data_IF_130623979001
#
_entry.id   IF_130623979001
#
_cell.length_a   1.000
_cell.length_b   1.000
_cell.length_c   1.000
_cell.angle_alpha   90.00
_cell.angle_beta   90.00
_cell.angle_gamma   90.00
#
_symmetry.space_group_name_H-M   'P 1'
#
loop_
_entity.id
_entity.type
_entity.pdbx_description
1 polymer ?
#
# COMPACT_ATOMS: atom_id res chain seq x y z
N UNK A 1 -3.65 -20.16 1.75
CA UNK A 1 -4.24 -18.99 0.86
C UNK A 1 -2.67 -17.90 0.93
N UNK A 2 -2.39 -17.82 -0.49
CA UNK A 2 -1.25 -16.72 0.08
C UNK A 2 -1.70 -15.45 -0.91
N UNK A 3 -1.68 -15.07 -0.12
CA UNK A 3 -2.22 -13.17 -0.74
C UNK A 3 -0.60 -12.27 -1.63
N UNK A 4 -1.58 -12.72 -2.95
CA UNK A 4 -0.52 -11.97 -3.48
C UNK A 4 -0.76 -10.43 -3.45
N UNK A 5 0.11 -9.88 -3.07
CA UNK A 5 -0.25 -8.43 -3.60
C UNK A 5 -0.25 -8.32 -4.98
N UNK A 6 -1.20 -7.07 -5.42
CA UNK A 6 -1.35 -7.03 -7.10
C UNK A 6 -0.09 -6.29 -7.44
N UNK A 7 0.42 -6.13 -8.93
CA UNK A 7 1.29 -5.78 -9.36
C UNK A 7 1.70 -4.18 -9.97
N UNK A 8 0.59 -3.65 -10.10
CA UNK A 8 0.46 -1.78 -10.07
C UNK A 8 1.51 -1.38 -8.83
N UNK A 9 1.44 -1.64 -7.39
CA UNK A 9 2.39 -0.91 -6.24
C UNK A 9 3.70 -1.25 -6.43
N UNK A 10 4.20 -2.72 -6.97
CA UNK A 10 5.83 -2.86 -7.50
C UNK A 10 6.31 -1.74 -8.37
N UNK A 11 5.74 -1.31 -9.47
CA UNK A 11 6.10 -0.50 -10.93
C UNK A 11 6.78 1.11 -10.21
N UNK A 12 6.93 1.37 -9.28
CA UNK A 12 6.82 2.62 -8.30
C UNK A 12 7.94 3.07 -7.57
N UNK A 13 7.77 2.10 -6.13
CA UNK A 13 8.79 1.76 -5.18
C UNK A 13 10.13 2.07 -5.91
N UNK A 14 10.43 2.06 -6.78
CA UNK A 14 11.87 1.85 -7.26
C UNK A 14 11.97 3.72 -7.65
N UNK A 15 11.18 4.65 -7.87
CA UNK A 15 11.44 5.64 -7.95
C UNK A 15 11.67 6.96 -6.93
N UNK A 16 11.64 6.38 -5.25
CA UNK A 16 11.18 7.17 -3.92
C UNK A 16 12.63 6.79 -3.72
N UNK A 17 13.84 6.03 -3.76
CA UNK A 17 14.90 5.84 -3.79
C UNK A 17 16.16 6.56 -3.48
N UNK A 18 15.89 7.92 -4.76
CA UNK A 18 16.60 8.41 -5.86
C UNK A 18 16.44 9.84 -5.23
N UNK A 19 15.67 10.60 -4.81
CA UNK A 19 15.65 12.24 -4.84
C UNK A 19 15.56 12.90 -3.39
N UNK A 20 16.39 11.90 -2.30
CA UNK A 20 16.46 12.52 -1.25
C UNK A 20 17.73 13.79 -1.29
N UNK A 21 17.35 15.26 -1.44
CA UNK A 21 18.16 16.10 -1.54
C UNK A 21 18.31 16.70 -0.51
N UNK A 22 18.98 16.46 0.40
CA UNK A 22 19.19 17.92 1.86
C UNK A 22 19.86 18.45 1.24
N UNK A 23 18.25 19.65 1.22
CA UNK A 23 18.77 21.16 1.10
C UNK A 23 19.34 21.29 2.55
N UNK A 24 20.34 22.48 2.17
CA UNK A 24 21.34 22.83 3.26
C UNK A 24 20.09 23.79 4.26
N UNK A 25 20.21 23.27 5.64
CA UNK A 25 19.60 24.48 7.03
C UNK A 25 20.19 25.27 7.29
N UNK A 26 20.15 26.36 7.24
CA UNK A 26 20.52 27.59 7.61
C UNK A 26 20.34 27.37 9.40
N UNK A 27 21.78 27.26 9.60
CA UNK A 27 22.02 27.28 10.63
C UNK A 27 22.07 28.68 11.57
N UNK A 28 21.44 29.33 12.67
CA UNK A 28 21.20 30.42 13.28
C UNK A 28 21.99 30.06 14.36
N UNK A 29 23.14 30.87 14.17
CA UNK A 29 24.53 31.72 14.89
C UNK A 29 23.70 32.11 16.36
N UNK A 30 23.68 31.16 17.32
CA UNK A 30 22.99 31.53 18.68
C UNK A 30 23.89 31.15 20.16
N UNK A 31 24.82 31.93 20.40
CA UNK A 31 25.80 31.85 21.29
C UNK A 31 24.38 32.34 22.55
N UNK A 32 24.25 31.26 23.78
CA UNK A 32 24.45 31.35 24.94
C UNK A 32 24.89 30.39 26.05
N UNK A 33 25.65 30.27 26.46
CA UNK A 33 26.37 29.31 27.34
C UNK A 33 25.94 29.64 28.73
N UNK A 34 24.72 29.06 29.44
CA UNK A 34 24.40 29.91 31.21
C UNK A 34 24.54 28.17 31.53
N UNK A 35 25.53 28.10 32.77
CA UNK A 35 25.79 27.04 33.27
C UNK A 35 24.79 27.07 34.83
N UNK A 36 24.35 25.65 34.68
CA UNK A 36 23.06 25.43 36.16
C UNK A 36 24.00 24.15 36.28
N UNK A 37 24.52 23.48 37.27
CA UNK A 37 24.73 22.84 38.16
C UNK A 37 23.47 22.30 38.93
N UNK A 38 23.13 21.05 38.11
CA UNK A 38 21.99 20.34 39.32
C UNK A 38 22.36 19.44 39.60
N UNK A 39 23.13 19.21 41.13
CA UNK A 39 23.19 18.47 41.96
C UNK A 39 21.72 17.42 42.37
N UNK A 40 21.79 16.27 42.05
CA UNK A 40 20.60 15.54 42.62
C UNK A 40 20.66 13.55 42.56
N UNK A 41 21.44 12.64 43.73
CA UNK A 41 21.37 11.98 44.00
C UNK A 41 19.93 11.57 44.24
N UNK A 42 19.69 9.99 43.98
CA UNK A 42 18.62 9.20 43.94
C UNK A 42 18.92 8.02 44.33
N UNK A 43 18.37 7.63 45.51
CA UNK A 43 18.78 5.91 45.99
C UNK A 43 17.73 4.90 45.07
N UNK A 44 18.38 3.79 44.71
CA UNK A 44 18.50 2.70 44.28
C UNK A 44 17.61 2.04 45.85
N UNK A 45 16.59 1.76 45.87
CA UNK A 45 15.77 0.68 46.74
C UNK A 45 15.66 -1.13 45.74
N UNK A 46 16.14 -1.58 46.35
CA UNK A 46 16.28 -2.84 45.82
C UNK A 46 14.59 -3.48 46.87
N UNK A 47 13.63 -3.68 45.75
CA UNK A 47 12.25 -4.64 45.98
C UNK A 47 12.38 -6.06 45.32
N UNK A 48 12.78 -6.55 45.87
CA UNK A 48 12.44 -7.93 45.42
C UNK A 48 10.97 -8.89 45.63
N UNK A 49 10.51 -9.67 44.69
CA UNK A 49 9.48 -9.70 44.89
C UNK A 49 8.85 -10.98 43.99
N UNK A 50 9.37 -12.35 44.77
CA UNK A 50 9.10 -13.05 44.12
C UNK A 50 7.52 -13.62 44.15
N UNK A 51 7.34 -13.92 43.04
CA UNK A 51 5.34 -14.33 43.24
C UNK A 51 5.31 -15.46 41.81
N UNK A 52 6.02 -17.11 42.04
CA UNK A 52 5.05 -18.21 41.92
C UNK A 52 4.17 -18.49 41.12
N UNK A 53 4.78 -19.66 40.10
CA UNK A 53 4.00 -20.67 39.35
C UNK A 53 2.73 -20.72 39.85
N UNK A 54 2.00 -20.72 38.89
CA UNK A 54 0.27 -21.17 39.14
C UNK A 54 0.30 -22.20 37.89
N UNK A 55 0.29 -23.07 37.46
CA UNK A 55 -0.53 -24.35 36.32
C UNK A 55 -1.81 -24.39 36.63
N UNK A 56 -2.22 -24.03 34.72
CA UNK A 56 -3.80 -23.89 35.19
C UNK A 56 -3.48 -25.47 33.72
N UNK A 57 -4.16 -26.11 34.70
CA UNK A 57 -4.88 -27.76 34.30
C UNK A 57 -6.32 -27.55 34.14
N UNK A 58 -6.69 -27.99 32.92
CA UNK A 58 -8.16 -28.31 32.97
C UNK A 58 -9.02 -27.80 33.11
N UNK A 59 -9.87 -27.39 31.90
CA UNK A 59 -11.80 -27.04 32.13
C UNK A 59 -12.11 -27.48 30.47
N UNK A 60 -12.43 -28.83 30.86
CA UNK A 60 -12.93 -29.76 29.75
C UNK A 60 -14.63 -29.36 30.05
N UNK A 61 -15.51 -29.22 29.15
CA UNK A 61 -16.83 -29.08 29.30
C UNK A 61 -18.35 -28.60 29.93
N UNK A 62 -19.04 -27.68 29.54
CA UNK A 62 -19.98 -27.13 29.66
C UNK A 62 -20.88 -27.15 28.35
N UNK A 63 -21.80 -28.01 28.47
CA UNK A 63 -23.17 -28.15 27.35
C UNK A 63 -24.13 -27.47 28.37
N UNK A 64 -24.69 -26.83 27.22
CA UNK A 64 -26.49 -26.07 27.51
C UNK A 64 -26.71 -25.14 26.77
N UNK A 65 -27.22 -25.05 25.97
CA UNK A 65 -28.13 -23.97 25.21
C UNK A 65 -29.51 -23.89 26.22
N UNK A 66 -29.85 -22.23 26.12
CA UNK A 66 -30.94 -22.09 26.37
C UNK A 66 -32.06 -21.84 24.37
N UNK A 67 -33.29 -22.86 24.19
CA UNK A 67 -34.00 -22.50 23.71
C UNK A 67 -34.17 -21.14 24.02
N UNK A 68 -34.85 -19.92 23.01
CA UNK A 68 -35.30 -18.91 22.89
C UNK A 68 -36.05 -18.62 22.05
N UNK A 69 -37.22 -19.03 21.92
CA UNK A 69 -38.55 -18.05 21.57
C UNK A 69 -38.89 -17.83 19.88
N UNK A 70 -40.00 -18.52 19.41
CA UNK A 70 -40.78 -17.47 18.73
C UNK A 70 -41.59 -16.41 19.10
N UNK A 71 -41.23 -15.33 18.17
CA UNK A 71 -42.03 -14.39 18.28
C UNK A 71 -42.42 -13.39 16.91
N UNK A 72 -43.64 -14.00 16.84
CA UNK A 72 -44.88 -13.16 16.08
C UNK A 72 -44.47 -12.53 14.91
N UNK A 73 -44.31 -12.24 13.51
CA UNK A 73 -45.17 -12.36 12.55
C UNK A 73 -46.47 -10.49 12.89
N UNK A 74 -46.02 -9.51 12.85
CA UNK A 74 -47.21 -8.92 12.63
C UNK A 74 -47.14 -8.12 11.13
N UNK A 75 -47.91 -8.79 10.77
CA UNK A 75 -48.98 -8.12 9.22
C UNK A 75 -48.57 -6.59 9.47
N UNK A 76 -48.35 -6.01 8.69
CA UNK A 76 -48.72 -4.16 8.51
C UNK A 76 -48.77 -4.22 7.06
N UNK A 77 -50.17 -4.29 6.58
CA UNK A 77 -50.66 -3.29 5.71
C UNK A 77 -50.86 -1.81 5.82
N UNK A 78 -49.97 -1.26 5.05
CA UNK A 78 -49.74 0.13 5.24
C UNK A 78 -50.50 0.99 3.43
N UNK A 79 -51.99 0.58 3.24
CA UNK A 79 -52.02 1.70 2.08
C UNK A 79 -52.54 2.72 2.38
N UNK A 80 -52.06 3.42 1.58
CA UNK A 80 -52.42 5.06 1.68
C UNK A 80 -51.61 5.86 0.27
N UNK A 81 -52.61 6.04 -0.71
CA UNK A 81 -52.12 6.81 -1.99
C UNK A 81 -52.73 8.37 -1.80
N UNK A 82 -51.68 9.03 -1.93
CA UNK A 82 -52.06 10.23 -2.09
C UNK A 82 -51.58 10.93 -3.34
N UNK A 83 -52.29 11.07 -4.69
CA UNK A 83 -52.56 11.82 -5.79
C UNK A 83 -52.49 13.41 -5.65
N UNK A 84 -51.42 13.58 -6.29
CA UNK A 84 -51.12 15.09 -6.52
C UNK A 84 -51.27 15.35 -7.95
N UNK A 85 -52.44 16.32 -7.73
CA UNK A 85 -52.66 16.95 -9.28
C UNK A 85 -51.86 17.71 -9.79
N UNK A 86 -52.09 17.63 -11.43
CA UNK A 86 -50.92 18.48 -12.48
C UNK A 86 -51.16 19.84 -12.29
N UNK A 87 -50.52 20.71 -12.38
CA UNK A 87 -49.95 21.91 -13.07
C UNK A 87 -49.21 21.67 -14.15
N UNK A 88 -49.23 21.56 -15.27
CA UNK A 88 -50.00 22.76 -16.36
C UNK A 88 -48.44 22.92 -17.40
N UNK A 89 -49.00 23.33 -18.58
CA UNK A 89 -48.11 22.97 -19.90
C UNK A 89 -47.06 24.39 -20.41
N UNK A 90 -45.80 24.29 -20.14
CA UNK A 90 -45.40 25.46 -20.65
C UNK A 90 -44.81 24.66 -21.82
N UNK A 91 -45.48 25.50 -23.18
CA UNK A 91 -44.97 24.80 -24.24
C UNK A 91 -43.43 25.55 -25.24
N UNK A 92 -42.48 25.12 -24.54
CA UNK A 92 -41.09 25.63 -25.37
C UNK A 92 -40.25 24.32 -26.12
N UNK A 93 -40.83 25.58 -27.04
CA UNK A 93 -40.24 25.04 -28.39
C UNK A 93 -38.90 24.23 -28.50
N UNK A 94 -39.12 23.12 -28.86
CA UNK A 94 -37.68 22.10 -28.78
C UNK A 94 -37.51 21.79 -30.43
N UNK A 95 -36.26 23.01 -30.20
CA UNK A 95 -35.90 22.48 -31.38
C UNK A 95 -35.50 21.38 -31.58
N UNK A 96 -36.16 20.22 -33.02
CA UNK A 96 -35.22 19.30 -33.72
C UNK A 96 -34.04 19.41 -34.10
N UNK A 97 -32.62 19.80 -33.12
CA UNK A 97 -31.56 19.90 -33.58
C UNK A 97 -31.29 18.10 -33.84
N UNK A 98 -31.16 17.70 -35.17
CA UNK A 98 -30.51 16.26 -35.46
C UNK A 98 -29.21 16.27 -34.77
N UNK A 99 -28.66 16.28 -33.74
CA UNK A 99 -27.60 16.10 -32.42
C UNK A 99 -27.29 14.60 -33.08
N UNK A 100 -26.60 14.40 -34.07
CA UNK A 100 -25.57 13.21 -34.68
C UNK A 100 -25.43 13.03 -33.37
N UNK A 101 -25.55 12.64 -32.26
CA UNK A 101 -24.65 12.14 -31.26
C UNK A 101 -23.68 10.98 -31.84
N UNK A 102 -23.30 11.76 -32.46
CA UNK A 102 -21.65 11.34 -32.81
C UNK A 102 -21.01 9.88 -31.55
N UNK A 103 -21.24 8.76 -31.77
CA UNK A 103 -21.05 7.87 -30.62
C UNK A 103 -19.46 8.11 -31.31
N UNK A 104 -18.99 9.32 -30.60
CA UNK A 104 -17.36 9.51 -30.73
C UNK A 104 -16.77 8.18 -30.30
N UNK A 105 -16.31 7.35 -30.86
CA UNK A 105 -15.73 5.70 -31.36
C UNK A 105 -14.35 6.16 -30.03
N UNK A 106 -15.10 6.09 -28.90
CA UNK A 106 -14.14 5.98 -27.59
C UNK A 106 -13.97 4.93 -27.84
N UNK A 107 -12.63 4.55 -29.01
CA UNK A 107 -11.99 3.46 -28.66
C UNK A 107 -11.06 3.08 -28.03
N UNK A 108 -11.90 1.79 -27.24
CA UNK A 108 -11.16 1.26 -26.21
C UNK A 108 -10.14 0.91 -25.54
N UNK A 109 -9.57 1.81 -24.35
CA UNK A 109 -8.98 2.33 -23.95
C UNK A 109 -8.10 0.91 -23.46
N UNK A 110 -6.96 0.75 -24.32
CA UNK A 110 -5.88 -0.15 -24.06
C UNK A 110 -5.22 -0.22 -22.70
N UNK A 111 -4.71 -1.43 -21.81
CA UNK A 111 -3.93 -0.98 -20.98
C UNK A 111 -2.98 -0.42 -21.00
N UNK A 112 -2.25 -0.95 -22.22
CA UNK A 112 -0.91 -0.61 -22.40
C UNK A 112 -0.81 0.85 -22.91
N UNK A 113 -2.55 1.87 -23.24
CA UNK A 113 -2.47 3.13 -23.32
C UNK A 113 -2.86 3.80 -21.88
N UNK A 114 -3.20 3.22 -21.13
CA UNK A 114 -3.33 3.43 -19.70
C UNK A 114 -1.81 3.35 -19.28
N UNK A 115 -0.80 2.15 -19.43
CA UNK A 115 0.41 2.44 -19.16
C UNK A 115 1.06 3.44 -19.17
N UNK A 116 1.24 3.59 -20.75
CA UNK A 116 2.01 5.07 -21.27
C UNK A 116 1.86 6.18 -20.70
N UNK A 117 0.68 6.45 -20.58
CA UNK A 117 -0.08 7.36 -19.75
C UNK A 117 0.58 7.57 -18.41
N UNK A 118 0.28 6.51 -17.40
CA UNK A 118 0.75 6.87 -16.57
C UNK A 118 2.66 6.80 -16.29
N UNK A 119 3.20 6.50 -17.33
CA UNK A 119 4.60 6.30 -17.70
C UNK A 119 4.91 7.77 -17.69
N UNK A 120 4.52 8.16 -18.45
CA UNK A 120 4.42 10.00 -18.91
C UNK A 120 4.22 10.77 -17.43
N UNK A 121 3.30 11.04 -16.89
CA UNK A 121 3.02 11.74 -16.32
C UNK A 121 3.75 11.35 -14.75
N UNK A 122 4.44 10.13 -14.76
CA UNK A 122 5.33 9.76 -13.57
C UNK A 122 6.82 10.26 -14.09
N UNK A 123 6.95 9.99 -15.14
CA UNK A 123 8.70 10.11 -15.63
C UNK A 123 8.87 11.34 -16.03
N UNK A 124 8.38 12.51 -16.53
CA UNK A 124 8.29 13.96 -17.09
C UNK A 124 8.48 14.36 -15.88
N UNK A 125 7.98 14.77 -14.63
CA UNK A 125 8.61 15.69 -13.77
C UNK A 125 10.19 14.89 -12.71
N UNK A 126 9.79 13.64 -12.96
CA UNK A 126 11.06 13.23 -12.51
C UNK A 126 12.34 13.41 -12.98
N UNK A 127 12.12 13.88 -14.13
CA UNK A 127 13.37 14.14 -15.17
C UNK A 127 13.85 15.38 -14.63
N UNK A 128 13.07 16.14 -14.28
CA UNK A 128 13.04 17.25 -13.91
C UNK A 128 13.43 17.58 -12.39
N UNK A 129 13.25 17.19 -11.69
CA UNK A 129 13.52 16.83 -10.21
C UNK A 129 14.97 16.03 -10.08
N UNK A 130 15.05 15.24 -10.79
CA UNK A 130 15.99 14.26 -10.60
C UNK A 130 17.34 14.31 -11.50
N UNK A 131 17.43 15.62 -12.77
CA UNK A 131 18.18 16.22 -13.26
C UNK A 131 20.00 16.11 -13.07
N UNK A 132 20.17 16.29 -11.69
CA UNK A 132 21.40 16.40 -11.43
C UNK A 132 21.79 14.49 -11.48
N UNK A 133 21.23 13.69 -11.12
CA UNK A 133 21.48 12.13 -11.20
C UNK A 133 22.27 12.00 -12.62
N UNK A 134 23.43 10.64 -12.45
CA UNK A 134 24.07 10.35 -13.54
C UNK A 134 23.31 9.11 -14.10
N UNK A 135 22.37 9.00 -15.06
CA UNK A 135 21.89 7.66 -16.07
C UNK A 135 20.34 7.88 -15.71
N UNK A 136 19.65 8.66 -15.41
CA UNK A 136 18.23 8.93 -15.69
C UNK A 136 18.05 9.36 -17.02
N UNK A 137 17.55 9.12 -18.01
CA UNK A 137 16.77 9.48 -19.39
C UNK A 137 15.30 9.52 -18.70
N UNK A 138 14.84 10.65 -19.42
CA UNK A 138 12.99 10.29 -18.77
C UNK A 138 12.47 9.19 -19.68
N UNK A 139 13.54 9.29 -21.20
CA UNK A 139 12.85 8.17 -22.26
C UNK A 139 12.91 6.60 -21.37
N UNK A 140 14.12 6.33 -20.57
CA UNK A 140 14.28 5.09 -20.11
C UNK A 140 13.35 4.88 -18.96
N UNK A 141 13.05 5.91 -17.95
CA UNK A 141 12.23 6.22 -17.19
C UNK A 141 11.07 5.69 -17.45
N UNK A 142 10.20 5.87 -18.51
CA UNK A 142 8.82 5.51 -19.21
C UNK A 142 8.80 4.62 -19.58
N UNK A 143 9.95 3.73 -20.47
CA UNK A 143 10.48 2.50 -21.01
C UNK A 143 10.10 1.64 -19.91
N UNK A 144 11.03 1.95 -18.78
CA UNK A 144 10.76 0.45 -17.33
C UNK A 144 9.42 0.98 -16.70
N UNK A 145 8.76 2.15 -16.58
CA UNK A 145 7.48 2.16 -15.90
C UNK A 145 6.63 1.54 -16.50
N UNK A 146 6.25 1.79 -18.29
CA UNK A 146 5.36 1.18 -18.56
C UNK A 146 5.48 -0.18 -18.67
N UNK A 147 7.15 -0.95 -18.87
CA UNK A 147 7.11 -2.40 -18.74
C UNK A 147 6.47 -2.94 -17.84
N UNK A 148 7.06 -2.32 -16.62
CA UNK A 148 5.96 -3.19 -15.05
C UNK A 148 4.26 -2.61 -14.96
N UNK A 149 4.12 -1.24 -15.55
CA UNK A 149 2.64 -1.72 -15.61
C UNK A 149 2.01 -2.48 -16.46
N UNK A 150 2.33 -2.98 -17.87
CA UNK A 150 2.17 -3.85 -18.71
C UNK A 150 2.20 -5.44 -18.21
N UNK A 151 3.56 -5.52 -17.14
CA UNK A 151 3.65 -7.01 -16.78
C UNK A 151 2.50 -6.92 -16.02
N UNK A 152 2.44 -5.93 -14.75
CA UNK A 152 1.29 -6.24 -13.77
C UNK A 152 -0.12 -6.26 -14.28
N UNK A 153 -0.50 -5.48 -15.83
CA UNK A 153 -1.91 -5.11 -16.10
C UNK A 153 -2.20 -6.47 -16.95
N UNK A 154 -1.50 -7.79 -17.13
CA UNK A 154 -1.56 -8.63 -18.10
C UNK A 154 -2.70 -9.31 -17.81
N UNK A 155 -3.57 -9.66 -16.71
CA UNK A 155 -4.65 -10.04 -16.28
C UNK A 155 -6.03 -9.30 -16.51
N UNK A 156 -5.71 -7.41 -16.59
CA UNK A 156 -6.50 -7.24 -16.43
C UNK A 156 -6.81 -6.60 -18.20
N UNK A 157 -5.63 -6.91 -18.70
CA UNK A 157 -5.79 -6.80 -20.39
C UNK A 157 -6.35 -7.95 -20.93
N UNK A 158 -6.08 -9.02 -20.61
CA UNK A 158 -7.04 -10.34 -21.40
C UNK A 158 -8.93 -9.98 -20.99
N UNK A 159 -9.01 -9.26 -19.57
CA UNK A 159 -9.92 -8.95 -19.45
C UNK A 159 -11.07 -7.97 -19.82
N UNK A 160 -10.31 -7.02 -20.53
CA UNK A 160 -10.36 -5.79 -21.22
C UNK A 160 -10.61 -6.51 -22.96
N UNK A 161 -9.58 -7.32 -23.15
CA UNK A 161 -9.96 -7.69 -24.36
C UNK A 161 -11.17 -8.69 -24.76
N UNK A 162 -11.86 -9.25 -23.26
CA UNK A 162 -12.67 -10.08 -23.16
C UNK A 162 -14.48 -9.38 -22.83
N UNK A 163 -13.87 -7.65 -22.79
CA UNK A 163 -15.13 -7.06 -22.73
C UNK A 163 -15.77 -7.30 -21.12
N UNK A 164 -15.10 -7.76 -20.22
CA UNK A 164 -15.38 -8.23 -18.78
C UNK A 164 -14.82 -6.98 -18.22
N UNK A 165 -14.17 -6.17 -18.10
CA UNK A 165 -13.46 -5.00 -17.66
C UNK A 165 -13.27 -3.91 -18.53
N UNK A 166 -13.54 -2.65 -18.26
CA UNK A 166 -13.08 -1.80 -18.38
C UNK A 166 -12.40 -0.83 -17.88
N UNK A 167 -11.65 0.58 -18.50
CA UNK A 167 -10.98 1.44 -17.78
C UNK A 167 -11.71 2.54 -17.23
N UNK A 168 -12.21 3.12 -16.37
CA UNK A 168 -12.75 4.10 -15.94
C UNK A 168 -12.00 5.45 -15.61
N UNK A 169 -12.67 6.31 -17.30
CA UNK A 169 -11.79 7.48 -17.44
C UNK A 169 -11.62 9.00 -16.43
N UNK A 170 -12.79 8.78 -15.34
CA UNK A 170 -12.08 9.70 -13.70
C UNK A 170 -11.23 9.15 -13.02
N UNK A 171 -11.31 7.82 -12.65
CA UNK A 171 -9.98 7.17 -11.87
C UNK A 171 -8.67 7.19 -12.75
N UNK A 172 -8.70 7.12 -13.66
CA UNK A 172 -7.40 7.84 -15.23
C UNK A 172 -6.70 8.76 -14.88
N UNK A 173 -8.22 10.28 -14.79
CA UNK A 173 -7.67 11.52 -14.56
C UNK A 173 -7.05 11.71 -13.59
N UNK A 174 -7.97 11.26 -12.09
CA UNK A 174 -7.59 11.40 -10.93
C UNK A 174 -6.17 10.48 -10.60
N UNK A 175 -5.83 9.62 -11.21
CA UNK A 175 -4.37 9.40 -11.03
C UNK A 175 -3.28 10.18 -11.78
N UNK A 176 -3.65 10.11 -12.86
CA UNK A 176 -2.87 11.32 -13.64
C UNK A 176 -2.64 12.35 -13.25
N UNK A 177 -3.39 13.06 -12.53
CA UNK A 177 -3.52 14.46 -11.70
C UNK A 177 -2.66 14.39 -10.20
N UNK A 178 -2.72 13.25 -9.10
CA UNK A 178 -1.92 12.72 -8.44
C UNK A 178 -0.20 12.67 -8.79
N UNK A 179 -0.33 12.07 -9.94
CA UNK A 179 1.37 11.83 -10.44
C UNK A 179 1.85 13.51 -10.58
N UNK A 180 1.09 13.91 -11.35
CA UNK A 180 1.74 15.78 -11.94
C UNK A 180 1.45 16.71 -10.70
N UNK A 181 0.62 16.83 -10.06
CA UNK A 181 0.70 17.45 -8.74
C UNK A 181 2.12 16.56 -7.85
N UNK A 182 2.39 15.42 -7.29
CA UNK A 182 3.39 15.15 -6.63
C UNK A 182 4.55 15.84 -7.54
N UNK A 183 4.83 15.05 -8.71
CA UNK A 183 5.88 15.53 -9.80
C UNK A 183 6.14 17.42 -9.20
N UNK A 184 5.31 18.18 -9.59
CA UNK A 184 5.33 19.40 -9.30
C UNK A 184 5.97 20.22 -7.99
N UNK A 185 5.91 18.91 -7.12
CA UNK A 185 6.60 19.61 -5.47
C UNK A 185 8.09 18.50 -5.36
N UNK A 186 8.09 17.84 -5.90
CA UNK A 186 9.34 16.59 -6.92
C UNK A 186 9.46 15.63 -5.42
N UNK A 187 8.27 15.02 -5.20
CA UNK A 187 7.87 14.27 -4.25
C UNK A 187 7.50 12.74 -4.87
N UNK A 188 7.16 12.00 -4.10
CA UNK A 188 6.46 10.73 -4.53
C UNK A 188 4.87 10.67 -4.45
N UNK A 189 4.45 10.02 -5.41
CA UNK A 189 3.03 10.06 -4.60
C UNK A 189 2.72 8.76 -3.52
N UNK A 190 1.99 9.22 -2.66
CA UNK A 190 1.71 8.79 -1.79
C UNK A 190 1.31 7.21 -2.10
N UNK A 191 1.83 5.84 -1.01
CA UNK A 191 0.88 4.29 -0.79
C UNK A 191 -0.52 4.41 -1.27
N UNK A 192 -0.95 5.24 -0.12
CA UNK A 192 -2.55 5.46 0.33
C UNK A 192 -3.60 5.94 -1.22
N UNK A 193 -3.42 7.17 -1.91
CA UNK A 193 -3.16 7.79 -3.18
C UNK A 193 -2.94 6.47 -4.62
N UNK A 194 -1.96 6.26 -4.37
CA UNK A 194 -1.42 5.26 -5.65
C UNK A 194 -2.49 3.70 -5.54
N UNK A 195 -2.73 3.12 -4.21
CA UNK A 195 -3.54 1.84 -3.66
C UNK A 195 -4.95 2.34 -3.88
N UNK A 196 -5.34 3.51 -3.55
CA UNK A 196 -6.54 3.97 -3.51
C UNK A 196 -7.35 4.07 -4.91
N UNK A 197 -6.77 5.72 -5.44
CA UNK A 197 -7.15 5.99 -7.15
C UNK A 197 -6.74 5.46 -8.33
N UNK A 198 -5.33 5.73 -8.28
CA UNK A 198 -4.92 4.20 -9.40
C UNK A 198 -5.28 3.24 -9.68
N UNK A 199 -5.58 2.50 -8.76
CA UNK A 199 -6.04 1.43 -8.34
C UNK A 199 -7.01 0.90 -8.67
N UNK A 200 -8.13 1.97 -8.92
CA UNK A 200 -9.52 2.23 -9.46
C UNK A 200 -9.82 2.15 -11.00
N UNK A 201 -8.19 2.21 -11.64
CA UNK A 201 -8.55 2.74 -13.26
C UNK A 201 -9.38 1.38 -14.07
N UNK A 202 -8.69 -0.14 -13.49
CA UNK A 202 -9.40 -0.78 -14.44
C UNK A 202 -10.56 -0.98 -13.20
N UNK A 203 -11.59 -1.46 -13.95
CA UNK A 203 -12.82 -1.99 -13.20
C UNK A 203 -13.60 -2.97 -13.48
N UNK A 204 -14.17 -3.81 -12.83
CA UNK A 204 -14.59 -5.14 -13.16
C UNK A 204 -16.40 -5.00 -13.65
N UNK A 205 -16.73 -5.76 -14.93
CA UNK A 205 -18.43 -4.87 -15.51
C UNK A 205 -19.54 -6.00 -14.18
N UNK A 206 -18.85 -6.19 -13.13
CA UNK A 206 -20.11 -7.27 -12.25
C UNK A 206 -20.90 -6.20 -11.93
N UNK A 207 -21.86 -6.47 -11.41
CA UNK A 207 -22.71 -5.61 -10.43
C UNK A 207 -22.57 -6.46 -9.12
N UNK A 208 -23.12 -5.60 -8.08
CA UNK A 208 -23.14 -6.20 -6.80
C UNK A 208 -23.78 -7.30 -6.28
N UNK A 209 -23.22 -8.47 -5.83
CA UNK A 209 -23.47 -10.24 -6.05
C UNK A 209 -23.39 -10.52 -7.03
N UNK A 210 -23.23 -10.47 -8.64
CA UNK A 210 -22.47 -10.91 -9.64
C UNK A 210 -20.90 -11.51 -8.98
N UNK A 211 -21.05 -12.62 -10.10
CA UNK A 211 -19.25 -12.91 -10.16
C UNK A 211 -18.42 -12.19 -10.96
N UNK A 212 -17.47 -11.93 -10.44
CA UNK A 212 -15.98 -10.79 -11.48
C UNK A 212 -16.07 -11.84 -12.82
N UNK A 213 -16.36 -10.78 -13.53
CA UNK A 213 -16.51 -11.62 -15.10
C UNK A 213 -15.05 -11.39 -15.27
N UNK A 214 -14.13 -11.07 -14.77
CA UNK A 214 -12.95 -10.94 -15.24
C UNK A 214 -11.89 -12.33 -14.76
N UNK A 215 -12.55 -12.92 -13.67
CA UNK A 215 -11.93 -13.64 -12.91
C UNK A 215 -10.37 -12.68 -11.92
N UNK A 216 -10.50 -11.91 -11.94
CA UNK A 216 -9.11 -10.83 -11.39
C UNK A 216 -9.61 -10.85 -9.86
N UNK A 217 -8.88 -10.83 -8.95
CA UNK A 217 -9.36 -10.95 -7.35
C UNK A 217 -8.59 -9.43 -7.58
N UNK A 218 -9.33 -8.53 -6.37
CA UNK A 218 -9.37 -7.33 -5.99
C UNK A 218 -9.62 -6.04 -7.18
N UNK A 219 -10.23 -6.15 -8.37
CA UNK A 219 -10.28 -5.37 -9.27
C UNK A 219 -11.98 -4.78 -8.49
N UNK A 220 -11.76 -3.43 -8.97
CA UNK A 220 -13.41 -2.59 -8.44
C UNK A 220 -14.39 -3.09 -9.40
N UNK A 221 -15.69 -3.36 -8.71
CA UNK A 221 -16.79 -3.85 -9.69
C UNK A 221 -18.19 -2.65 -9.01
N UNK A 222 -19.13 -3.37 -9.38
CA UNK A 222 -20.36 -1.90 -9.47
C UNK A 222 -19.85 -0.69 -9.72
N UNK A 223 -18.83 -0.13 -10.30
CA UNK A 223 -19.14 1.09 -11.10
C UNK A 223 -18.46 1.60 -9.53
N UNK A 224 -17.38 0.92 -9.07
CA UNK A 224 -16.54 1.53 -7.73
C UNK A 224 -17.07 1.13 -6.23
N UNK A 225 -18.24 0.70 -6.20
CA UNK A 225 -18.95 0.87 -4.71
C UNK A 225 -18.44 -0.55 -4.27
N UNK A 226 -17.75 -1.44 -5.49
CA UNK A 226 -17.62 -2.81 -4.49
C UNK A 226 -16.22 -3.21 -4.68
N UNK A 227 -15.77 -4.43 -4.92
CA UNK A 227 -14.98 -4.99 -4.66
C UNK A 227 -15.01 -6.66 -5.38
N UNK A 228 -13.93 -7.11 -6.06
CA UNK A 228 -13.91 -8.56 -7.01
C UNK A 228 -13.17 -9.42 -5.85
N UNK A 229 -13.88 -9.88 -4.48
CA UNK A 229 -13.62 -10.63 -3.71
C UNK A 229 -13.48 -12.11 -3.90
N UNK A 230 -12.13 -12.82 -3.89
CA UNK A 230 -11.56 -14.20 -4.29
C UNK A 230 -12.30 -14.82 -2.85
N UNK A 231 -13.06 -15.92 -3.36
CA UNK A 231 -13.97 -16.70 -2.52
C UNK A 231 -13.64 -17.90 -3.37
N UNK A 232 -13.38 -19.42 -1.93
CA UNK A 232 -13.46 -21.06 -2.38
C UNK A 232 -14.09 -21.26 -3.84
N UNK A 233 -15.59 -20.80 -4.25
CA UNK A 233 -16.36 -21.01 -5.30
C UNK A 233 -16.24 -19.97 -6.58
N UNK A 234 -15.36 -19.08 -6.08
CA UNK A 234 -15.78 -18.12 -7.60
C UNK A 234 -14.92 -16.83 -6.77
N UNK A 235 -14.82 -15.92 -7.56
CA UNK A 235 -14.64 -14.41 -7.16
C UNK A 235 -16.09 -13.65 -7.34
N UNK A 236 -16.83 -13.06 -6.56
CA UNK A 236 -17.91 -12.57 -6.34
C UNK A 236 -17.74 -10.90 -5.84
N UNK A 237 -18.55 -10.02 -6.80
CA UNK A 237 -18.24 -8.47 -6.57
C UNK A 237 -19.07 -8.45 -5.22
N UNK A 238 -18.40 -7.94 -4.36
CA UNK A 238 -19.04 -7.60 -2.91
C UNK A 238 -18.67 -5.97 -3.01
N UNK A 239 -20.21 -5.30 -2.42
CA UNK A 239 -20.24 -3.90 -2.17
C UNK A 239 -19.30 -3.76 -0.92
N UNK A 240 -18.76 -2.57 -0.65
CA UNK A 240 -18.02 -2.09 0.79
C UNK A 240 -18.83 -1.76 1.58
N UNK A 241 -18.80 -2.15 2.88
CA UNK A 241 -19.30 -1.78 3.69
C UNK A 241 -19.28 -0.30 4.28
N UNK A 242 -20.45 -0.10 4.57
CA UNK A 242 -20.64 1.56 5.44
C UNK A 242 -19.51 1.91 6.73
N UNK A 243 -19.50 2.58 6.56
CA UNK A 243 -18.58 3.32 8.17
C UNK A 243 -19.62 2.54 9.58
N UNK A 244 -19.11 1.83 10.73
CA UNK A 244 -19.86 1.21 11.59
C UNK A 244 -20.86 0.13 10.89
N UNK A 245 -20.40 -0.47 10.03
CA UNK A 245 -21.40 -1.86 9.66
C UNK A 245 -20.18 -3.03 9.81
N UNK A 246 -21.10 -4.07 9.95
CA UNK A 246 -19.83 -5.55 10.47
C UNK A 246 -19.24 -5.55 8.82
N UNK A 247 -17.92 -5.93 9.18
CA UNK A 247 -16.75 -6.25 8.03
C UNK A 247 -16.76 -7.76 7.88
N UNK A 248 -17.12 -8.62 8.68
CA UNK A 248 -17.13 -10.09 8.39
C UNK A 248 -18.46 -10.25 6.93
N UNK A 249 -18.74 -9.72 6.74
CA UNK A 249 -19.61 -9.95 5.70
C UNK A 249 -19.50 -8.75 4.38
N UNK A 250 -18.86 -7.69 4.57
CA UNK A 250 -18.76 -6.85 3.35
C UNK A 250 -17.13 -6.74 3.72
N UNK A 251 -16.44 -6.07 2.66
CA UNK A 251 -15.13 -5.35 2.95
C UNK A 251 -15.18 -4.20 3.12
N UNK A 252 -14.07 -3.91 4.16
CA UNK A 252 -14.12 -2.37 3.95
C UNK A 252 -13.86 -1.66 2.90
N UNK A 253 -14.06 -0.15 2.61
CA UNK A 253 -13.62 0.57 1.88
C UNK A 253 -12.05 0.59 1.82
N UNK A 254 -11.03 1.08 1.20
CA UNK A 254 -9.55 0.96 1.54
C UNK A 254 -9.46 2.07 2.32
N UNK A 255 -10.26 3.29 2.48
CA UNK A 255 -10.05 4.38 4.09
C UNK A 255 -10.39 3.72 5.39
N UNK A 256 -11.01 2.74 5.24
CA UNK A 256 -11.78 2.37 6.54
C UNK A 256 -11.02 0.59 6.89
N UNK A 257 -10.65 0.39 8.10
CA UNK A 257 -10.28 -0.57 8.93
C UNK A 257 -11.22 -1.16 9.36
N UNK A 258 -11.03 -2.70 9.02
CA UNK A 258 -12.34 -3.56 9.89
C UNK A 258 -11.61 -3.93 11.40
N UNK A 259 -12.15 -2.70 12.33
CA UNK A 259 -11.80 -2.70 13.95
C UNK A 259 -12.83 -3.41 14.56
N UNK A 260 -12.31 -3.87 15.97
CA UNK A 260 -12.85 -4.23 16.95
C UNK A 260 -14.28 -3.52 17.59
N UNK A 261 -14.87 -3.80 17.84
CA UNK A 261 -15.97 -3.04 18.26
C UNK A 261 -16.81 -3.62 19.34
N UNK A 262 -17.72 -2.71 20.14
CA UNK A 262 -18.74 -4.15 21.61
C UNK A 262 -19.62 -4.63 20.92
N UNK A 263 -19.93 -4.77 19.76
CA UNK A 263 -20.71 -6.08 18.82
C UNK A 263 -19.86 -6.98 18.14
N UNK A 264 -18.74 -6.99 17.27
CA UNK A 264 -17.91 -7.48 16.61
C UNK A 264 -16.85 -6.56 16.23
N UNK A 265 -16.45 -7.21 14.48
CA UNK A 265 -15.85 -6.13 13.99
C UNK A 265 -16.37 -5.37 12.96
N UNK A 266 -16.02 -4.11 13.12
CA UNK A 266 -16.85 -2.96 11.95
C UNK A 266 -15.88 -2.19 11.13
N UNK A 267 -16.31 -1.51 9.84
CA UNK A 267 -15.48 -0.75 8.93
C UNK A 267 -16.08 0.66 9.78
N UNK A 268 -14.71 1.06 10.74
CA UNK A 268 -14.12 2.70 11.40
C UNK A 268 -12.81 2.76 10.68
N UNK A 269 -12.76 4.02 10.82
CA UNK A 269 -11.59 4.93 10.71
C UNK A 269 -10.56 4.49 11.44
N UNK A 270 -9.26 4.16 10.91
CA UNK A 270 -8.16 4.37 11.35
C UNK A 270 -7.90 5.26 13.28
N UNK A 271 -7.57 4.97 14.06
CA UNK A 271 -7.87 5.28 15.46
C UNK A 271 -6.44 6.54 15.53
N UNK A 272 -6.86 7.56 15.76
CA UNK A 272 -5.97 8.28 16.66
C UNK A 272 -5.20 8.18 18.14
N UNK A 273 -4.46 8.98 18.19
CA UNK A 273 -3.37 9.24 19.52
C UNK A 273 -4.44 8.87 20.76
N UNK A 274 -4.10 8.04 21.26
CA UNK A 274 -4.86 7.86 22.63
C UNK A 274 -6.15 6.91 21.97
N UNK A 275 -6.69 6.28 21.06
CA UNK A 275 -7.25 5.51 20.58
C UNK A 275 -7.56 4.36 20.84
N UNK A 276 -7.77 3.51 21.26
CA UNK A 276 -7.39 1.68 21.40
C UNK A 276 -7.24 0.71 20.41
N UNK A 277 -6.52 0.14 20.75
CA UNK A 277 -5.45 -0.71 19.79
C UNK A 277 -5.35 -2.08 20.21
N UNK A 278 -4.71 -3.05 19.04
CA UNK A 278 -4.37 -4.10 19.11
C UNK A 278 -3.40 -4.58 18.39
N UNK A 279 -3.08 -3.49 16.96
CA UNK A 279 -1.73 -3.78 16.07
C UNK A 279 -1.93 -2.30 15.83
N UNK A 280 -0.37 -2.15 15.20
CA UNK A 280 -0.45 -0.70 14.40
C UNK A 280 -1.28 -0.50 13.29
N UNK A 281 -1.33 -1.12 12.75
CA UNK A 281 -2.68 -1.20 11.65
C UNK A 281 -4.07 -0.50 12.01
N UNK A 282 -4.14 -0.75 12.97
CA UNK A 282 -5.60 0.28 14.02
C UNK A 282 -5.25 1.42 13.56
N UNK A 283 -3.94 1.94 13.96
CA UNK A 283 -4.08 3.27 14.05
C UNK A 283 -3.64 4.09 12.77
N UNK A 284 -4.05 5.40 12.88
CA UNK A 284 -3.92 6.39 11.84
C UNK A 284 -2.26 6.36 11.58
N UNK A 285 -1.63 7.05 10.26
CA UNK A 285 -0.62 6.63 9.78
C UNK A 285 0.39 7.56 10.64
N UNK A 286 1.60 7.28 10.83
CA UNK A 286 2.29 7.88 11.50
C UNK A 286 2.72 7.24 13.11
N UNK A 287 1.07 6.45 13.69
CA UNK A 287 0.62 6.30 14.38
C UNK A 287 1.35 4.64 15.09
N UNK A 288 1.58 4.01 16.18
CA UNK A 288 1.77 2.45 16.37
C UNK A 288 1.02 2.23 17.57
N UNK A 289 0.91 1.38 17.83
CA UNK A 289 -0.13 0.70 18.77
C UNK A 289 0.85 0.07 19.95
N UNK A 290 1.07 0.84 21.05
CA UNK A 290 1.56 0.82 22.11
C UNK A 290 0.83 0.74 23.31
N UNK A 291 1.31 -0.26 24.75
CA UNK A 291 0.47 -0.93 25.70
C UNK A 291 -1.24 -0.37 25.05
N UNK A 292 -1.46 -1.06 24.60
CA UNK A 292 -2.69 -1.22 23.55
C UNK A 292 -3.79 0.32 23.29
N UNK A 293 -2.94 1.29 23.16
CA UNK A 293 -3.45 2.54 22.80
C UNK A 293 -2.58 3.46 21.22
N UNK A 294 -2.96 3.90 20.79
CA UNK A 294 -2.54 4.29 19.53
C UNK A 294 -1.21 5.69 20.18
N UNK A 295 -0.02 5.35 19.52
CA UNK A 295 0.70 6.55 20.08
C UNK A 295 1.85 7.17 18.91
N UNK A 296 2.08 8.23 18.77
CA UNK A 296 2.86 8.25 18.26
C UNK A 296 4.64 7.21 17.85
N UNK A 297 5.29 7.16 17.36
CA UNK A 297 6.40 6.15 17.02
C UNK A 297 7.72 6.69 18.10
N UNK A 298 8.40 5.81 18.88
CA UNK A 298 9.49 6.53 19.97
C UNK A 298 10.65 7.18 18.65
N UNK A 299 10.84 8.43 19.50
CA UNK A 299 11.65 9.54 18.86
C UNK A 299 13.11 9.30 18.65
N UNK A 300 13.67 9.69 17.51
CA UNK A 300 14.90 9.34 17.56
C UNK A 300 16.36 9.38 18.96
N UNK A 301 16.93 8.72 18.79
CA UNK A 301 18.12 8.77 20.25
C UNK A 301 16.98 7.92 21.34
N UNK A 302 15.84 7.86 21.83
CA UNK A 302 14.93 6.90 22.51
C UNK A 302 15.06 5.69 22.93
N UNK A 303 15.14 4.61 23.68
CA UNK A 303 15.13 3.35 24.22
C UNK A 303 14.24 2.89 23.32
N UNK A 304 14.13 1.74 22.50
CA UNK A 304 13.41 0.32 21.50
C UNK A 304 14.26 -0.80 22.10
N UNK A 305 12.90 -1.63 21.78
CA UNK A 305 13.44 -2.95 21.69
C UNK A 305 13.09 -3.51 20.24
N UNK A 306 12.43 -2.94 19.41
CA UNK A 306 12.30 -3.47 17.79
C UNK A 306 11.79 -2.43 17.41
N UNK A 307 12.46 -2.61 15.74
CA UNK A 307 12.54 -1.67 15.01
C UNK A 307 11.11 -0.72 14.63
N UNK A 308 10.31 -1.72 14.66
CA UNK A 308 8.49 -0.97 14.45
C UNK A 308 8.43 -0.47 15.90
N UNK A 309 9.11 -0.31 16.61
CA UNK A 309 8.68 0.99 18.30
C UNK A 309 9.20 1.86 17.30
N UNK A 310 9.73 2.39 17.07
CA UNK A 310 10.70 3.98 16.77
C UNK A 310 9.75 4.86 15.84
N UNK A 311 10.02 5.66 15.67
CA UNK A 311 9.06 6.84 14.59
C UNK A 311 9.27 6.33 12.95
N UNK A 312 8.37 6.79 12.49
CA UNK A 312 8.25 6.54 10.98
C UNK A 312 10.14 6.97 10.42
N UNK A 313 10.59 5.73 9.02
CA UNK A 313 11.89 6.11 8.96
C UNK A 313 12.88 6.06 9.71
N UNK A 314 12.94 5.42 11.00
CA UNK A 314 13.62 4.85 11.91
C UNK A 314 13.72 3.77 12.67
N UNK A 315 14.82 3.42 12.72
CA UNK A 315 15.18 1.45 13.34
C UNK A 315 15.50 1.07 15.18
N UNK A 316 15.20 0.39 15.19
CA UNK A 316 15.80 0.08 16.29
C UNK A 316 17.49 -0.52 16.58
N UNK A 317 18.36 0.39 16.75
CA UNK A 317 19.78 -0.22 16.44
C UNK A 317 19.80 -1.29 17.77
N UNK A 318 20.50 -1.92 16.94
CA UNK A 318 20.35 -3.42 17.91
C UNK A 318 21.55 -3.42 18.53
N UNK A 319 22.98 -2.56 18.44
CA UNK A 319 23.90 -2.41 19.34
C UNK A 319 23.70 -0.86 20.48
N UNK A 320 22.71 0.01 20.00
CA UNK A 320 22.65 0.81 21.18
C UNK A 320 21.20 0.93 21.90
N UNK A 321 20.03 -0.19 21.72
CA UNK A 321 19.16 -0.23 21.71
C UNK A 321 18.42 0.98 21.90
N UNK A 322 18.67 1.91 20.68
CA UNK A 322 17.65 3.47 20.66
C UNK A 322 17.56 3.51 19.29
N UNK A 323 16.24 4.33 18.75
CA UNK A 323 15.87 4.28 17.63
C UNK A 323 16.75 5.12 17.12
N UNK A 324 17.60 4.92 15.80
CA UNK A 324 18.37 5.63 15.21
C UNK A 324 17.54 5.88 13.43
N UNK A 325 18.18 6.42 12.53
CA UNK A 325 17.98 6.41 10.90
C UNK A 325 18.45 5.07 10.77
N UNK A 326 17.71 4.60 9.47
CA UNK A 326 18.00 3.47 8.84
C UNK A 326 19.17 3.44 7.87
N UNK A 327 19.70 2.79 7.87
CA UNK A 327 20.84 2.55 7.17
C UNK A 327 20.97 2.32 5.70
N UNK A 328 21.57 3.59 5.35
CA UNK A 328 21.46 3.84 3.99
C UNK A 328 21.61 2.79 2.55
N UNK A 329 21.35 2.38 1.69
CA UNK A 329 22.27 1.79 0.49
C UNK A 329 23.26 1.73 0.53
N UNK A 330 24.43 0.57 0.74
CA UNK A 330 25.57 0.23 0.58
C UNK A 330 26.27 0.66 2.13
N UNK A 331 25.46 0.61 2.47
CA UNK A 331 25.82 0.58 4.48
C UNK A 331 25.76 -0.54 4.77
N UNK A 332 26.95 -0.81 6.00
CA UNK A 332 27.07 -2.00 6.49
C UNK A 332 25.74 -2.10 7.58
N UNK A 333 25.45 -3.31 7.81
CA UNK A 333 24.30 -3.76 8.56
C UNK A 333 24.48 -5.04 9.27
N UNK A 334 24.11 -5.07 10.32
CA UNK A 334 24.34 -6.06 11.35
C UNK A 334 22.84 -7.05 11.45
N UNK A 335 21.60 -6.72 11.08
CA UNK A 335 20.66 -7.41 11.26
C UNK A 335 19.94 -6.50 9.92
N UNK A 336 18.45 -7.89 9.83
CA UNK A 336 17.93 -7.64 8.44
C UNK A 336 16.81 -5.98 8.04
N UNK A 337 16.86 -5.65 9.74
CA UNK A 337 15.88 -4.50 10.44
C UNK A 337 16.78 -3.60 10.29
N UNK A 338 17.77 -2.97 10.41
CA UNK A 338 18.83 -2.10 10.28
C UNK A 338 18.54 -0.65 8.79
N UNK A 339 18.35 -1.26 7.94
CA UNK A 339 18.36 -0.77 6.92
C UNK A 339 17.12 0.53 6.46
N UNK A 340 17.54 1.41 6.02
CA UNK A 340 16.25 2.21 5.36
C UNK A 340 15.40 1.66 5.27
N UNK A 341 13.68 2.37 5.11
CA UNK A 341 12.65 1.66 4.58
C UNK A 341 12.65 0.94 2.49
N UNK A 342 12.58 0.41 2.60
CA UNK A 342 12.95 -0.47 0.91
C UNK A 342 13.85 -1.23 0.80
N UNK A 343 14.97 -0.72 1.71
CA UNK A 343 16.52 -1.73 2.03
C UNK A 343 16.21 -3.16 2.77
N UNK A 344 16.83 -4.19 2.12
CA UNK A 344 17.34 -5.14 2.72
C UNK A 344 18.32 -5.81 2.93
N UNK A 345 19.16 -6.02 4.08
CA UNK A 345 20.26 -6.45 4.84
C UNK A 345 20.73 -7.46 4.16
N UNK A 346 21.57 -7.39 3.31
CA UNK A 346 22.21 -8.86 2.60
C UNK A 346 23.51 -8.86 3.15
N UNK A 347 23.73 -10.58 3.13
CA UNK A 347 24.83 -10.91 3.54
C UNK A 347 25.67 -10.97 2.02
N UNK A 348 26.93 -10.24 1.93
CA UNK A 348 28.19 -10.22 0.98
C UNK A 348 29.32 -11.09 1.66
N UNK A 349 30.45 -11.76 0.64
CA UNK A 349 32.00 -11.81 1.16
C UNK A 349 32.87 -11.31 1.82
N UNK A 350 31.97 -10.06 2.19
CA UNK A 350 33.06 -9.21 2.78
C UNK A 350 32.23 -8.51 4.18
N UNK A 351 30.99 -8.80 4.40
CA UNK A 351 29.98 -8.24 5.11
C UNK A 351 28.92 -8.19 4.69
N UNK A 352 27.68 -7.96 5.69
CA UNK A 352 26.13 -7.44 5.16
C UNK A 352 25.64 -6.02 5.16
N UNK A 353 25.58 -5.89 3.99
CA UNK A 353 25.12 -4.50 3.66
C UNK A 353 23.92 -4.39 3.23
N UNK A 354 23.36 -3.05 2.87
CA UNK A 354 22.17 -2.13 2.60
C UNK A 354 22.39 -2.57 1.36
N UNK A 355 20.61 -3.19 0.28
CA UNK A 355 21.02 -2.65 -0.51
C UNK A 355 19.14 -2.65 -0.80
N UNK A 356 19.04 -2.35 -2.62
CA UNK A 356 17.19 -2.37 -2.54
C UNK A 356 16.71 -4.03 -2.01
N UNK A 357 15.43 -3.97 -1.62
CA UNK A 357 14.70 -5.06 -1.66
C UNK A 357 13.81 -5.24 -2.88
N UNK A 358 14.46 -6.06 -3.66
CA UNK A 358 13.54 -7.12 -4.37
C UNK A 358 12.46 -7.03 -4.25
N UNK A 359 11.35 -7.02 -5.34
CA UNK A 359 9.95 -7.25 -5.03
C UNK A 359 9.73 -8.81 -4.90
N UNK A 360 10.70 -9.36 -5.13
CA UNK A 360 10.67 -11.40 -4.50
C UNK A 360 11.11 -11.68 -3.43
N UNK A 361 11.80 -11.19 -2.58
CA UNK A 361 12.46 -11.50 -1.20
C UNK A 361 11.12 -11.97 0.43
N UNK A 362 10.13 -12.25 -0.81
CA UNK A 362 9.27 -13.29 0.38
C UNK A 362 9.58 -14.01 0.74
N UNK A 363 10.14 -14.83 1.15
CA UNK A 363 10.39 -16.07 2.30
C UNK A 363 10.29 -17.21 1.34
N UNK A 364 9.70 -17.53 0.33
CA UNK A 364 8.89 -19.25 -0.09
C UNK A 364 9.52 -19.60 -1.65
N UNK A 365 9.91 -18.53 -2.28
CA UNK A 365 10.33 -18.75 -3.93
C UNK A 365 11.63 -19.69 -4.07
N UNK A 366 11.35 -20.50 -4.70
CA UNK A 366 13.24 -21.36 -5.47
C UNK A 366 13.85 -20.15 -5.76
N UNK A 367 14.48 -19.02 -5.18
CA UNK A 367 15.48 -18.31 -5.68
C UNK A 367 16.62 -18.35 -7.43
N UNK A 368 15.75 -17.03 -7.69
CA UNK A 368 16.82 -16.39 -8.90
C UNK A 368 17.84 -16.37 -8.20
N UNK A 369 19.26 -16.39 -8.80
CA UNK A 369 20.32 -16.31 -8.76
C UNK A 369 20.77 -15.01 -8.16
N UNK A 370 21.39 -14.98 -6.74
CA UNK A 370 21.53 -13.59 -6.23
C UNK A 370 23.07 -13.08 -6.58
N UNK A 371 22.99 -11.72 -6.00
CA UNK A 371 24.62 -11.00 -6.25
C UNK A 371 25.56 -12.46 -6.13
N UNK A 372 26.43 -12.36 -7.43
CA UNK A 372 27.60 -13.18 -7.43
C UNK A 372 27.39 -14.57 -7.61
N UNK A 373 26.35 -14.78 -7.73
CA UNK A 373 25.55 -16.65 -8.10
C UNK A 373 25.98 -16.98 -9.34
N UNK A 374 26.50 -18.10 -9.91
CA UNK A 374 25.89 -18.49 -11.42
C UNK A 374 25.15 -18.10 -11.86
N UNK A 375 24.61 -17.69 -12.78
CA UNK A 375 23.33 -17.60 -13.64
C UNK A 375 23.43 -17.71 -14.87
N UNK A 376 22.87 -18.12 -15.74
CA UNK A 376 22.64 -18.82 -17.20
C UNK A 376 21.53 -17.91 -18.03
N UNK A 377 21.01 -17.34 -17.57
CA UNK A 377 19.86 -16.71 -17.80
C UNK A 377 19.41 -15.36 -16.55
N UNK A 378 18.43 -15.40 -16.38
CA UNK A 378 17.87 -14.32 -15.21
C UNK A 378 18.75 -14.59 -13.96
N UNK A 379 18.65 -13.32 -13.24
CA UNK A 379 18.89 -13.14 -11.76
C UNK A 379 17.65 -12.80 -11.02
N UNK A 380 18.19 -12.65 -9.97
CA UNK A 380 17.01 -11.81 -9.28
C UNK A 380 16.96 -10.12 -9.44
N UNK A 381 16.02 -9.60 -9.33
CA UNK A 381 15.77 -8.48 -9.58
C UNK A 381 16.10 -7.38 -9.46
N UNK A 382 16.97 -6.53 -9.69
CA UNK A 382 18.20 -5.68 -9.53
C UNK A 382 19.46 -5.98 -9.97
N UNK A 383 19.64 -7.24 -10.59
CA UNK A 383 20.67 -8.09 -10.82
C UNK A 383 20.79 -8.12 -12.45
N UNK A 384 22.17 -8.24 -12.73
CA UNK A 384 22.26 -8.21 -14.38
C UNK A 384 23.06 -9.53 -14.96
N UNK A 385 22.49 -10.59 -15.76
CA UNK A 385 23.74 -11.67 -15.62
C UNK A 385 24.76 -11.20 -16.86
N UNK A 386 26.11 -11.11 -15.86
CA UNK A 386 27.27 -11.05 -16.84
C UNK A 386 28.07 -11.51 -16.93
N UNK A 387 28.14 -12.21 -18.86
CA UNK A 387 28.43 -13.57 -19.44
C UNK A 387 29.89 -13.76 -18.44
N UNK A 388 30.28 -14.96 -18.44
CA UNK A 388 31.10 -15.37 -18.11
C UNK A 388 32.03 -16.59 -18.84
N UNK A 389 33.01 -17.30 -19.04
CA UNK A 389 33.79 -17.78 -19.98
C UNK A 389 32.95 -19.32 -19.53
N UNK A 390 32.42 -19.64 -18.37
CA UNK A 390 31.93 -20.45 -17.91
C UNK A 390 30.99 -21.07 -17.29
N UNK A 391 30.21 -19.44 -16.72
CA UNK A 391 29.00 -19.47 -16.46
C UNK A 391 28.89 -17.75 -15.82
N UNK A 392 27.96 -16.84 -16.20
CA UNK A 392 27.83 -15.54 -16.25
C UNK A 392 27.62 -16.04 -14.55
N UNK A 393 27.68 -14.32 -13.71
CA UNK A 393 27.53 -14.02 -12.68
C UNK A 393 26.31 -12.73 -12.43
N UNK A 394 25.14 -12.68 -11.25
CA UNK A 394 24.23 -11.73 -10.83
C UNK A 394 25.63 -10.94 -10.63
N UNK A 395 25.19 -9.64 -11.23
CA UNK A 395 26.39 -7.93 -11.05
C UNK A 395 25.29 -7.52 -10.77
N UNK A 396 25.28 -6.24 -9.99
CA UNK A 396 24.36 -5.38 -9.18
C UNK A 396 24.23 -4.49 -10.34
N UNK A 397 23.11 -4.77 -11.30
CA UNK A 397 22.59 -3.08 -12.07
C UNK A 397 22.63 -2.03 -11.96
N UNK A 398 23.97 -1.65 -11.24
CA UNK A 398 24.02 -0.32 -10.79
C UNK A 398 23.21 1.01 -11.67
N UNK A 399 22.81 0.85 -13.02
CA UNK A 399 22.14 1.30 -13.85
C UNK A 399 20.72 0.20 -14.70
N UNK A 400 20.33 -1.21 -13.72
CA UNK A 400 19.84 -1.91 -14.76
C UNK A 400 18.49 -1.88 -14.28
N UNK A 401 17.19 -0.46 -14.11
CA UNK A 401 16.06 -0.35 -14.34
C UNK A 401 16.02 0.61 -15.54
N UNK A 402 16.90 0.57 -16.16
CA UNK A 402 16.55 2.50 -17.16
C UNK A 402 18.01 2.05 -17.94
N UNK A 403 18.47 1.22 -18.20
CA UNK A 403 19.66 1.16 -19.60
C UNK A 403 19.93 0.12 -20.44
N UNK A 404 19.51 -1.01 -21.29
CA UNK A 404 20.96 -1.87 -21.74
C UNK A 404 19.61 -2.11 -22.50
N UNK A 405 19.95 -1.99 -24.16
CA UNK A 405 19.48 -2.66 -25.23
C UNK A 405 20.09 -3.74 -26.05
#
# INVERSE_FOLDING_TARGET
>A
MIWRAPALLAATMLAGAACGGGGPAEVPDGSDSGDAAVDSAGEVRDAAGDADDAQIEDAEEAKDAPDVGDGAVTDGDGDSGDAVPGEDLGDGAVTDGDGDEGDADLGATTAAQVCAQVAEALCEPASVCCASTPGGSGDACRASVRGQCEDAATAEETALAAGQAFVSQPALTECLAAYEAAGGECRVVDSATQSGVCRSIFQDAAKAGEPCESGVGDLRCAGGEGICFPEPTGTTCRLYAAPGQACAEAPCPPWLLCLPASGGLVCDAPRDVGGACTADVHCAPGLRCQDGLCAPGIAQGEACKKSFDCAEALVCDPLTERCAPGVASGGECLSLVQCADGLACVGLDVGMVCVPAGPDQGSDAPGLPGFLEPCTGECATGFACAEGPVAGRCEPSLCGALGGG
#
